data_IF_470159864354
#
_entry.id   IF_470159864354
#
_cell.length_a   1.000
_cell.length_b   1.000
_cell.length_c   1.000
_cell.angle_alpha   90.00
_cell.angle_beta   90.00
_cell.angle_gamma   90.00
#
_symmetry.space_group_name_H-M   'P 1'
#
loop_
_entity.id
_entity.type
_entity.pdbx_description
1 polymer ?
#
# COMPACT_ATOMS: atom_id res chain seq x y z
N UNK A 1 -0.56 -1.16 -13.35
CA UNK A 1 -0.70 -1.42 -12.27
C UNK A 1 -0.82 0.10 -11.20
N UNK A 2 -0.28 0.95 -11.28
CA UNK A 2 -0.51 2.13 -10.66
C UNK A 2 -1.81 2.77 -10.66
N UNK A 3 -2.97 2.48 -11.11
CA UNK A 3 -3.90 2.73 -11.64
C UNK A 3 -5.23 1.59 -10.85
N UNK A 4 -4.51 1.03 -10.81
CA UNK A 4 -5.37 -0.46 -9.61
C UNK A 4 -4.98 0.01 -8.44
N UNK A 5 -3.96 -0.28 -8.24
CA UNK A 5 -3.44 0.35 -6.57
C UNK A 5 -4.44 1.57 -5.98
N UNK A 6 -4.34 2.82 -6.97
CA UNK A 6 -5.01 4.11 -6.89
C UNK A 6 -6.87 3.95 -6.38
N UNK A 7 -7.27 3.06 -7.47
CA UNK A 7 -9.11 2.32 -7.67
C UNK A 7 -8.83 1.40 -6.00
N UNK A 8 -7.99 0.43 -5.98
CA UNK A 8 -7.89 0.32 -4.31
C UNK A 8 -8.23 0.68 -3.14
N UNK A 9 -7.21 2.19 -3.16
CA UNK A 9 -6.90 2.97 -2.23
C UNK A 9 -8.56 3.97 -2.25
N UNK A 10 -9.08 4.21 -3.31
CA UNK A 10 -10.50 4.64 -3.36
C UNK A 10 -11.47 4.09 -2.92
N UNK A 11 -11.41 2.38 -3.36
CA UNK A 11 -12.30 1.59 -2.88
C UNK A 11 -12.50 1.98 -1.35
N UNK A 12 -11.61 1.70 -0.22
CA UNK A 12 -11.21 1.94 1.15
C UNK A 12 -11.34 3.48 1.13
N UNK A 13 -12.19 4.23 0.37
CA UNK A 13 -12.76 5.80 0.74
C UNK A 13 -11.55 6.68 0.82
N UNK A 14 -10.28 6.38 0.47
CA UNK A 14 -8.79 7.50 0.24
C UNK A 14 -10.01 8.34 -0.55
N UNK A 15 -9.68 9.98 -0.31
CA UNK A 15 -10.41 10.83 -1.35
C UNK A 15 -9.60 12.00 -1.96
N UNK A 16 -8.28 11.84 -0.86
CA UNK A 16 -7.57 12.64 -0.99
C UNK A 16 -6.19 12.07 -1.76
N UNK A 17 -5.51 13.35 -2.16
CA UNK A 17 -4.07 12.21 -2.59
C UNK A 17 -3.46 13.52 -1.62
N UNK A 18 -2.44 12.79 -0.87
CA UNK A 18 -1.48 12.69 0.40
C UNK A 18 -0.46 11.69 0.06
N UNK A 19 1.19 12.33 1.18
CA UNK A 19 2.08 11.39 1.02
C UNK A 19 1.99 10.40 1.13
N UNK A 20 1.21 9.91 2.04
CA UNK A 20 0.77 8.75 2.23
C UNK A 20 0.11 7.77 1.40
N UNK A 21 -0.51 8.78 0.43
CA UNK A 21 -0.66 7.84 -0.63
C UNK A 21 -0.29 7.51 -2.03
N UNK A 22 0.66 8.50 -2.12
CA UNK A 22 2.23 8.54 -3.20
C UNK A 22 3.26 7.38 -3.22
N UNK A 23 3.30 7.32 -1.48
CA UNK A 23 4.42 6.43 -0.63
C UNK A 23 3.78 5.04 -1.03
N UNK A 24 2.39 4.84 -0.79
CA UNK A 24 1.75 3.56 -0.76
C UNK A 24 1.57 2.96 -2.30
N UNK A 25 1.44 3.75 -2.99
CA UNK A 25 1.38 3.95 -4.80
C UNK A 25 2.84 3.02 -5.45
N UNK A 26 3.64 3.40 -4.80
CA UNK A 26 5.25 3.72 -4.95
C UNK A 26 5.86 2.28 -4.25
N UNK A 27 5.14 1.72 -3.36
CA UNK A 27 5.92 0.89 -2.51
C UNK A 27 4.96 -0.64 -3.38
N UNK A 28 3.71 -0.48 -3.63
CA UNK A 28 3.34 -1.47 -4.56
C UNK A 28 3.67 -1.81 -6.05
N UNK A 29 3.99 -0.74 -6.47
CA UNK A 29 4.50 -0.76 -8.05
C UNK A 29 5.86 -1.76 -7.49
N UNK A 30 6.81 -1.33 -6.83
CA UNK A 30 7.96 -1.57 -6.47
C UNK A 30 7.79 -3.25 -5.99
N UNK A 31 6.71 -3.41 -5.49
CA UNK A 31 6.42 -4.76 -4.87
C UNK A 31 6.22 -6.10 -5.80
N UNK A 32 5.17 -5.30 -6.76
CA UNK A 32 4.60 -6.42 -8.22
C UNK A 32 5.67 -6.38 -9.11
N UNK A 33 6.60 -5.14 -9.28
CA UNK A 33 7.33 -5.01 -10.53
C UNK A 33 8.78 -6.01 -10.00
N UNK A 34 9.34 -5.59 -8.83
CA UNK A 34 10.92 -6.17 -8.55
C UNK A 34 10.95 -7.05 -7.24
N UNK A 35 9.62 -7.90 -7.25
CA UNK A 35 10.07 -8.15 -5.59
C UNK A 35 10.46 -9.70 -5.78
N UNK A 36 11.28 -10.11 -7.27
CA UNK A 36 12.19 -11.35 -7.41
C UNK A 36 13.51 -10.91 -7.07
N UNK A 37 13.97 -9.85 -6.54
CA UNK A 37 15.55 -9.45 -6.80
C UNK A 37 15.78 -8.58 -5.25
N UNK A 38 14.70 -7.98 -4.57
CA UNK A 38 14.74 -6.95 -3.75
C UNK A 38 14.19 -7.18 -2.60
N UNK A 39 15.49 -7.24 -1.74
CA UNK A 39 15.05 -8.00 0.04
C UNK A 39 13.80 -6.18 0.67
N UNK A 40 12.86 -7.22 0.88
CA UNK A 40 11.71 -6.03 1.03
C UNK A 40 12.08 -4.93 1.94
N UNK A 41 13.17 -4.98 2.82
CA UNK A 41 14.04 -3.80 3.86
C UNK A 41 14.10 -2.95 3.01
N UNK A 42 15.01 -3.42 1.90
CA UNK A 42 15.65 -2.18 0.66
C UNK A 42 14.24 -1.30 0.17
N UNK A 43 13.27 -1.82 -0.09
CA UNK A 43 12.18 -0.74 -0.76
C UNK A 43 11.72 0.21 -0.26
N UNK A 44 11.63 -0.40 1.12
CA UNK A 44 11.07 0.81 2.12
C UNK A 44 12.27 1.93 2.01
N UNK A 45 13.82 1.68 2.15
CA UNK A 45 14.75 2.43 2.16
C UNK A 45 14.31 3.29 1.11
N UNK A 46 14.84 2.93 -0.43
CA UNK A 46 14.35 3.24 -1.14
C UNK A 46 13.40 4.42 -1.35
N UNK A 47 12.17 3.83 -1.28
CA UNK A 47 10.74 5.12 -0.80
C UNK A 47 11.69 6.12 -0.33
N UNK A 48 11.94 6.04 1.04
CA UNK A 48 12.58 6.96 1.92
C UNK A 48 13.27 7.83 1.10
N UNK A 49 14.80 7.37 0.82
CA UNK A 49 15.29 8.25 0.34
C UNK A 49 14.60 9.15 -0.86
N UNK A 50 14.05 8.38 -1.72
CA UNK A 50 13.30 9.35 -2.95
C UNK A 50 12.42 10.45 -2.60
N UNK A 51 12.33 10.34 -1.39
CA UNK A 51 11.31 11.20 -0.74
C UNK A 51 11.89 12.40 0.46
N UNK A 52 13.42 11.78 0.02
CA UNK A 52 14.22 12.77 1.35
C UNK A 52 13.79 12.45 2.64
N UNK A 53 13.29 11.49 3.23
CA UNK A 53 12.42 11.21 4.72
C UNK A 53 13.28 9.77 5.39
N UNK A 54 13.31 9.61 6.69
CA UNK A 54 13.36 8.58 7.07
C UNK A 54 12.59 7.67 7.22
N UNK A 55 12.99 6.26 6.91
CA UNK A 55 12.26 5.11 7.14
C UNK A 55 11.34 4.87 8.09
N UNK A 56 11.59 5.29 9.41
CA UNK A 56 10.94 5.48 10.41
C UNK A 56 10.03 5.96 10.14
N UNK A 57 9.63 7.50 9.99
CA UNK A 57 8.73 8.35 9.36
C UNK A 57 7.83 7.51 8.46
N UNK A 58 8.69 7.15 7.09
CA UNK A 58 7.48 6.19 6.30
C UNK A 58 6.49 5.59 6.57
N UNK A 59 7.60 4.70 7.90
CA UNK A 59 6.71 3.41 8.34
C UNK A 59 5.72 4.24 9.22
N UNK A 60 5.83 5.01 10.07
CA UNK A 60 4.69 5.63 10.52
C UNK A 60 3.86 6.28 9.88
N UNK A 61 3.95 6.84 8.83
CA UNK A 61 2.89 7.38 7.88
C UNK A 61 1.92 6.43 7.27
N UNK A 62 2.64 5.25 6.90
CA UNK A 62 1.57 4.49 6.70
C UNK A 62 0.39 3.98 7.79
N UNK A 63 1.18 3.84 8.55
CA UNK A 63 0.94 3.26 9.84
C UNK A 63 -0.80 4.04 10.04
N UNK A 64 -0.19 5.38 10.02
CA UNK A 64 -1.88 6.41 10.34
C UNK A 64 -2.34 6.14 9.04
N UNK A 65 -2.04 6.14 7.98
CA UNK A 65 -2.73 6.12 6.71
C UNK A 65 -3.67 4.61 7.21
N UNK A 66 -3.07 3.77 7.31
CA UNK A 66 -3.71 2.16 7.46
C UNK A 66 -4.89 2.77 8.56
N UNK A 67 -4.60 3.24 9.59
CA UNK A 67 -5.67 3.19 10.70
C UNK A 67 -6.97 4.19 10.20
N UNK A 68 -6.34 5.65 8.74
CA UNK A 68 -7.21 6.03 8.80
C UNK A 68 -8.17 5.49 7.96
N UNK A 69 -7.49 4.44 6.61
CA UNK A 69 -8.63 3.10 6.11
C UNK A 69 -9.37 2.43 6.80
N UNK A 70 -9.26 1.66 8.18
CA UNK A 70 -9.64 1.72 9.51
C UNK A 70 -10.42 1.97 9.84
N UNK A 71 -10.78 3.40 9.69
CA UNK A 71 -11.79 4.63 10.23
C UNK A 71 -13.17 4.37 9.06
N UNK A 72 -12.42 3.90 7.58
CA UNK A 72 -13.98 3.93 6.97
C UNK A 72 -13.75 2.26 7.01
N UNK A 73 -13.29 1.32 6.89
CA UNK A 73 -13.68 0.21 6.47
C UNK A 73 -12.71 -0.82 7.91
N UNK A 74 -13.67 -0.59 8.43
CA UNK A 74 -12.93 -1.59 9.98
C UNK A 74 -12.99 -3.12 9.73
N UNK A 75 -13.62 -3.54 9.11
CA UNK A 75 -13.41 -4.55 9.29
C UNK A 75 -11.83 -5.41 8.30
N UNK A 76 -11.70 -4.77 6.79
CA UNK A 76 -10.24 -4.51 6.36
C UNK A 76 -9.69 -4.71 6.99
N UNK A 77 -9.46 -3.39 8.00
CA UNK A 77 -8.54 -3.32 8.91
C UNK A 77 -8.31 -4.48 10.36
N UNK A 78 -9.08 -5.24 11.14
CA UNK A 78 -9.46 -5.70 11.96
C UNK A 78 -8.95 -7.25 11.28
N UNK A 79 -9.16 -7.22 9.80
CA UNK A 79 -8.89 -8.67 9.56
C UNK A 79 -6.89 -8.68 8.65
N UNK A 80 -7.14 -7.52 8.30
CA UNK A 80 -5.42 -7.19 7.86
C UNK A 80 -4.37 -7.22 8.92
N UNK A 81 -5.15 -6.54 10.37
CA UNK A 81 -3.92 -6.63 11.14
C UNK A 81 -4.67 -7.25 12.07
N UNK A 82 -4.40 -8.24 12.62
CA UNK A 82 -5.23 -9.00 13.82
C UNK A 82 -3.86 -8.69 15.04
N UNK A 83 -2.59 -8.46 15.00
CA UNK A 83 -1.67 -8.44 15.96
C UNK A 83 -1.45 -6.69 15.90
N UNK A 84 -2.37 -6.03 15.28
CA UNK A 84 -1.07 -4.70 15.39
C UNK A 84 -0.78 -4.59 13.97
N UNK A 85 -0.18 -2.96 13.18
CA UNK A 85 0.28 -2.52 12.37
C UNK A 85 1.26 -3.24 11.81
N UNK A 86 1.56 -3.66 10.58
CA UNK A 86 2.71 -4.09 9.97
C UNK A 86 2.70 -3.28 8.51
N UNK A 87 4.13 -3.02 8.33
CA UNK A 87 3.76 -2.24 6.91
C UNK A 87 4.25 -3.03 5.55
N UNK A 88 4.95 -4.23 5.96
CA UNK A 88 4.72 -5.36 5.21
C UNK A 88 3.44 -6.21 4.44
N UNK A 89 2.98 -6.08 5.19
CA UNK A 89 1.48 -6.86 5.36
C UNK A 89 0.64 -5.77 4.88
N UNK A 90 0.71 -4.36 5.53
CA UNK A 90 -0.03 -3.36 4.74
C UNK A 90 0.28 -3.19 2.80
N UNK A 91 1.26 -3.32 3.13
CA UNK A 91 1.79 -3.30 0.78
C UNK A 91 1.57 -4.56 0.62
N UNK A 92 1.70 -5.40 1.18
CA UNK A 92 1.63 -7.21 0.34
C UNK A 92 -0.05 -7.07 -0.16
N UNK A 93 -0.79 -6.98 1.41
CA UNK A 93 -2.71 -6.56 1.33
C UNK A 93 -3.30 -5.92 -0.32
N UNK A 94 -2.26 -4.59 -0.19
CA UNK A 94 -3.37 -2.84 -0.91
C UNK A 94 -2.29 -3.81 -2.50
N UNK A 95 -1.39 -4.52 -2.43
CA UNK A 95 -1.09 -4.93 -3.54
C UNK A 95 -1.51 -6.16 -4.40
N UNK A 96 -2.05 -7.04 -3.68
CA UNK A 96 -2.07 -8.53 -3.94
C UNK A 96 -4.29 -8.41 -4.26
N UNK A 97 -5.10 -7.08 -3.66
CA UNK A 97 -6.15 -6.19 -3.74
C UNK A 97 -6.07 -5.69 -5.27
N UNK A 98 -4.97 -4.89 -5.82
CA UNK A 98 -4.66 -4.10 -6.95
C UNK A 98 -4.37 -5.09 -7.88
N UNK A 99 -3.59 -6.28 -7.28
CA UNK A 99 -3.68 -7.24 -8.56
C UNK A 99 -5.04 -8.42 -8.52
N UNK A 100 -5.54 -8.46 -8.28
CA UNK A 100 -7.04 -8.73 -8.18
C UNK A 100 -8.07 -8.01 -8.94
N UNK A 101 -7.96 -6.83 -8.54
CA UNK A 101 -8.64 -5.28 -9.18
C UNK A 101 -8.57 -6.06 -10.85
N UNK A 102 -6.53 -5.70 -10.94
CA UNK A 102 -6.75 -5.73 -12.46
C UNK A 102 -6.71 -7.02 -13.20
N UNK A 103 -6.81 -8.18 -12.25
CA UNK A 103 -7.12 -9.50 -13.53
C UNK A 103 -8.66 -9.30 -13.31
N UNK A 104 -9.21 -8.83 -12.56
CA UNK A 104 -10.78 -8.89 -13.05
C UNK A 104 -11.41 -8.03 -13.86
N UNK A 105 -10.55 -6.50 -14.31
CA UNK A 105 -10.11 -6.19 -15.65
C UNK A 105 -10.33 -7.10 -16.93
N UNK A 106 -9.50 -8.14 -16.43
CA UNK A 106 -9.05 -8.60 -17.72
C UNK A 106 -9.82 -9.40 -18.01
N UNK A 107 -11.09 -10.45 -17.07
CA UNK A 107 -11.99 -11.04 -16.76
C UNK A 107 -13.51 -10.79 -17.59
N UNK A 108 -13.26 -10.01 -17.45
CA UNK A 108 -14.35 -8.65 -17.50
C UNK A 108 -14.29 -8.56 -18.96
N UNK A 109 -13.63 -8.36 -19.87
CA UNK A 109 -13.20 -8.56 -21.50
C UNK A 109 -13.19 -9.32 -22.24
#
# INVERSE_FOLDING_TARGET
MQDHTIAVLRGHGVQKVTKAFTYTVELVDIYLLRSQDLLMSRMFLEVAQRHSIQKASLIRTLELFAQRIGRTDPEWYRSTFPHGFNALVYVKTIAQEALASYRAFFQGM
#
